data_IF_918383633002
#
_entry.id   IF_918383633002
#
_cell.length_a   1.000
_cell.length_b   1.000
_cell.length_c   1.000
_cell.angle_alpha   90.00
_cell.angle_beta   90.00
_cell.angle_gamma   90.00
#
_symmetry.space_group_name_H-M   'P 1'
#
loop_
_entity.id
_entity.type
_entity.pdbx_description
1 polymer ?
#
# COMPACT_ATOMS: atom_id res chain seq x y z
N UNK A 1 5.85 40.60 5.73
CA UNK A 1 4.51 39.64 5.81
C UNK A 1 4.20 39.69 6.97
N UNK A 2 3.12 40.19 7.82
CA UNK A 2 2.84 40.11 9.03
C UNK A 2 2.57 38.50 9.57
N UNK A 3 2.39 37.33 8.76
CA UNK A 3 2.30 35.98 9.00
C UNK A 3 3.88 35.41 8.78
N UNK A 4 4.59 36.31 8.15
CA UNK A 4 6.41 35.29 8.85
C UNK A 4 6.75 36.09 9.74
N UNK A 5 6.17 36.82 10.65
CA UNK A 5 6.39 37.57 11.88
C UNK A 5 6.51 36.93 13.27
N UNK A 6 5.06 35.88 13.34
CA UNK A 6 4.77 34.41 13.86
C UNK A 6 4.66 33.67 13.30
N UNK A 7 5.31 33.00 13.27
CA UNK A 7 5.91 31.48 12.56
C UNK A 7 5.46 30.12 13.75
N UNK A 8 4.39 29.74 13.92
CA UNK A 8 4.46 28.48 14.59
C UNK A 8 4.57 27.07 14.13
N UNK A 9 5.40 26.29 14.65
CA UNK A 9 5.54 25.04 13.72
C UNK A 9 5.10 24.48 12.55
N UNK A 10 3.23 24.68 13.49
CA UNK A 10 2.17 24.00 12.07
C UNK A 10 2.14 24.92 10.89
N UNK A 11 2.97 26.13 10.67
CA UNK A 11 2.98 26.95 9.79
C UNK A 11 3.93 26.90 8.64
N UNK A 12 4.97 27.01 9.22
CA UNK A 12 5.86 25.51 8.60
C UNK A 12 5.83 25.06 7.15
N UNK A 13 5.08 24.45 6.84
CA UNK A 13 4.40 23.85 5.70
C UNK A 13 3.65 25.02 4.57
N UNK A 14 3.27 25.90 5.42
CA UNK A 14 2.38 26.95 4.57
C UNK A 14 4.04 27.56 3.90
N UNK A 15 4.71 28.22 4.94
CA UNK A 15 6.30 28.98 4.10
C UNK A 15 6.69 27.81 3.30
N UNK A 16 7.03 26.61 3.47
CA UNK A 16 7.50 25.74 2.31
C UNK A 16 6.61 26.12 1.39
N UNK A 17 5.65 25.63 1.06
CA UNK A 17 4.48 25.85 -0.04
C UNK A 17 4.71 27.09 -0.70
N UNK A 18 4.90 28.19 0.06
CA UNK A 18 4.97 29.35 -0.81
C UNK A 18 6.30 29.50 -1.81
N UNK A 19 7.40 28.67 -0.89
CA UNK A 19 8.73 28.91 -1.90
C UNK A 19 8.33 27.93 -2.78
N UNK A 20 8.12 26.84 -2.58
CA UNK A 20 7.60 25.82 -3.74
C UNK A 20 7.25 26.45 -4.83
N UNK A 21 5.77 27.22 -4.10
CA UNK A 21 5.11 28.08 -5.45
C UNK A 21 5.89 28.53 -5.97
N UNK A 22 7.18 29.52 -5.57
CA UNK A 22 8.06 30.63 -6.61
C UNK A 22 8.86 29.20 -6.79
N UNK A 23 9.59 28.41 -6.79
CA UNK A 23 10.41 27.58 -7.31
C UNK A 23 10.03 26.49 -8.52
N UNK A 24 8.83 25.91 -8.41
CA UNK A 24 8.50 24.98 -9.25
C UNK A 24 6.98 25.12 -9.73
N UNK A 25 6.35 25.68 -9.10
CA UNK A 25 4.84 25.95 -9.20
C UNK A 25 4.85 27.10 -10.04
N UNK A 26 5.16 27.11 -11.42
CA UNK A 26 5.06 28.31 -12.71
C UNK A 26 5.26 29.64 -12.29
N UNK A 27 6.47 29.92 -11.41
CA UNK A 27 7.32 30.79 -11.17
C UNK A 27 6.37 32.00 -10.65
N UNK A 28 7.31 33.38 -10.11
CA UNK A 28 6.90 34.36 -9.58
C UNK A 28 5.61 35.06 -10.17
N UNK A 29 4.59 34.90 -11.65
CA UNK A 29 4.03 35.10 -11.82
C UNK A 29 2.25 34.15 -10.72
N UNK A 30 2.82 33.14 -10.24
CA UNK A 30 1.14 32.79 -9.68
C UNK A 30 1.32 33.05 -8.39
N UNK A 31 2.47 32.85 -7.53
CA UNK A 31 3.08 33.96 -6.17
C UNK A 31 2.50 35.36 -6.47
N UNK A 32 2.46 35.83 -7.16
CA UNK A 32 2.22 37.51 -7.13
C UNK A 32 0.48 37.59 -6.86
N UNK A 33 -0.44 36.25 -8.16
CA UNK A 33 -1.24 36.56 -7.67
C UNK A 33 -1.80 35.83 -6.47
N UNK A 34 -1.16 34.85 -5.54
CA UNK A 34 -1.36 34.65 -4.02
C UNK A 34 -1.53 36.07 -3.65
N UNK A 35 -0.69 36.60 -3.50
CA UNK A 35 -0.16 37.44 -2.62
C UNK A 35 -0.79 38.65 -2.85
N UNK A 36 -1.54 38.58 -3.65
CA UNK A 36 -2.57 39.96 -4.15
C UNK A 36 -4.46 39.73 -4.10
N UNK A 37 -4.60 38.61 -3.90
CA UNK A 37 -5.79 37.60 -3.36
C UNK A 37 -6.21 38.11 -2.49
N UNK A 38 -7.36 38.76 -2.25
CA UNK A 38 -8.16 39.59 -1.12
C UNK A 38 -8.25 38.66 0.35
N UNK A 39 -8.21 37.55 0.25
CA UNK A 39 -7.54 36.14 1.56
C UNK A 39 -6.42 36.29 2.11
N UNK A 40 -5.84 37.08 1.31
CA UNK A 40 -4.40 36.85 1.36
C UNK A 40 -3.75 38.09 2.13
N UNK A 41 -4.07 39.20 0.65
CA UNK A 41 -2.93 40.45 1.42
C UNK A 41 -2.61 41.23 2.51
N UNK A 42 -3.98 40.74 3.38
CA UNK A 42 -4.30 41.43 4.33
C UNK A 42 -3.33 40.30 5.77
N UNK A 43 -3.01 39.16 5.33
CA UNK A 43 -2.21 38.69 6.23
C UNK A 43 -2.88 37.00 5.69
N UNK A 44 -2.15 35.97 6.33
CA UNK A 44 -2.10 34.57 6.30
C UNK A 44 -2.81 34.06 7.82
N UNK A 45 -4.01 33.71 7.68
CA UNK A 45 -4.43 33.03 8.56
C UNK A 45 -4.48 31.92 9.16
N UNK A 46 -4.73 31.21 10.14
CA UNK A 46 -4.53 29.42 10.25
C UNK A 46 -5.43 28.94 9.46
N UNK A 47 -6.58 29.24 8.77
CA UNK A 47 -7.51 28.53 7.55
C UNK A 47 -6.36 28.60 6.60
N UNK A 48 -6.10 29.81 6.04
CA UNK A 48 -5.62 29.91 5.23
C UNK A 48 -4.14 29.46 4.71
N UNK A 49 -3.38 29.21 6.04
CA UNK A 49 -2.06 28.63 6.11
C UNK A 49 -2.26 27.35 5.46
N UNK A 50 -3.21 26.48 5.73
CA UNK A 50 -3.62 25.09 5.31
C UNK A 50 -3.84 24.84 3.82
N UNK A 51 -4.17 26.00 2.80
CA UNK A 51 -4.37 25.80 1.75
C UNK A 51 -3.31 26.22 1.27
N UNK A 52 -2.16 27.66 2.12
CA UNK A 52 -1.05 27.79 1.16
C UNK A 52 -0.21 26.87 1.38
N UNK A 53 -0.01 25.55 2.49
CA UNK A 53 1.00 24.37 2.36
C UNK A 53 0.64 23.73 1.24
N UNK A 54 -0.21 23.82 0.23
CA UNK A 54 -0.87 22.85 -1.00
C UNK A 54 -0.08 23.47 -1.89
N UNK A 55 0.05 24.87 -2.19
CA UNK A 55 0.02 25.91 -3.18
C UNK A 55 1.40 25.22 -4.13
N UNK A 56 2.65 24.72 -3.74
CA UNK A 56 3.91 24.47 -4.52
C UNK A 56 3.33 23.19 -5.09
N UNK A 57 2.51 22.04 -4.56
CA UNK A 57 1.93 20.94 -6.12
C UNK A 57 1.09 21.56 -6.80
N UNK A 58 0.45 22.15 -6.45
CA UNK A 58 -1.33 22.94 -6.76
C UNK A 58 -0.46 23.90 -8.20
N UNK A 59 0.64 24.59 -8.08
CA UNK A 59 1.14 25.04 -8.99
C UNK A 59 1.87 24.23 -9.95
N UNK A 60 2.18 23.20 -9.46
CA UNK A 60 2.97 22.37 -10.58
C UNK A 60 2.06 21.56 -11.31
N UNK A 61 0.93 20.88 -10.97
CA UNK A 61 0.30 19.69 -11.29
C UNK A 61 -1.22 20.01 -11.33
N UNK A 62 -1.71 20.65 -10.75
CA UNK A 62 -3.19 21.05 -10.66
C UNK A 62 -3.56 22.80 -10.63
N UNK A 63 -3.03 23.63 -11.41
CA UNK A 63 -2.80 25.07 -11.19
C UNK A 63 -4.22 26.12 -11.40
N UNK A 64 -5.15 25.54 -12.19
CA UNK A 64 -6.30 25.25 -12.46
C UNK A 64 -7.28 25.19 -10.93
N UNK A 65 -6.57 25.01 -10.30
CA UNK A 65 -7.45 24.72 -8.53
C UNK A 65 -7.55 25.84 -7.60
N UNK A 66 -6.34 26.65 -8.12
CA UNK A 66 -5.76 27.75 -7.40
C UNK A 66 -6.78 28.69 -7.05
N UNK A 67 -7.97 28.71 -8.19
CA UNK A 67 -9.24 29.78 -7.48
C UNK A 67 -10.29 28.99 -6.89
N UNK A 68 -10.25 28.19 -7.00
CA UNK A 68 -11.31 27.41 -5.72
C UNK A 68 -10.69 26.89 -4.50
N UNK A 69 -9.51 26.71 -4.13
CA UNK A 69 -8.82 26.76 -2.97
C UNK A 69 -8.96 28.10 -2.43
N UNK A 70 -8.88 29.04 -2.89
CA UNK A 70 -9.18 30.59 -2.09
C UNK A 70 -10.55 31.54 -1.96
N UNK A 71 -11.57 30.46 -2.44
CA UNK A 71 -13.20 30.72 -2.85
C UNK A 71 -13.59 30.27 -1.24
N UNK A 72 -13.93 30.52 -0.03
CA UNK A 72 -14.82 29.65 1.11
C UNK A 72 -15.69 29.35 0.80
N UNK A 73 -16.69 29.55 -0.25
CA UNK A 73 -18.01 29.02 -0.48
C UNK A 73 -17.91 28.19 -1.72
N UNK A 74 -16.56 27.21 -1.38
CA UNK A 74 -15.89 26.26 -2.42
C UNK A 74 -15.08 25.19 -1.69
N UNK A 75 -14.12 25.80 -1.16
CA UNK A 75 -12.53 25.12 -0.29
C UNK A 75 -13.24 25.00 1.22
N UNK A 76 -13.88 23.60 1.25
CA UNK A 76 -13.98 22.76 2.42
C UNK A 76 -13.35 22.16 3.05
N UNK A 77 -12.88 22.85 4.60
CA UNK A 77 -11.35 22.25 5.03
C UNK A 77 -12.18 21.83 6.67
N UNK A 78 -11.56 20.00 6.56
CA UNK A 78 -11.74 19.66 7.97
C UNK A 78 -10.98 19.61 8.97
N UNK A 79 -10.70 19.65 10.21
CA UNK A 79 -9.88 19.86 11.44
C UNK A 79 -9.67 19.25 12.88
N UNK A 80 -8.98 18.52 12.81
CA UNK A 80 -8.33 17.66 13.98
C UNK A 80 -7.72 17.91 14.19
N UNK A 81 -7.24 17.93 15.47
CA UNK A 81 -6.13 18.27 16.82
C UNK A 81 -5.73 16.98 17.12
N UNK A 82 -4.73 16.22 17.28
CA UNK A 82 -4.45 14.99 17.71
C UNK A 82 -3.53 14.67 19.26
N UNK A 83 -3.48 14.30 20.09
CA UNK A 83 -2.41 13.97 20.56
C UNK A 83 -1.71 12.86 20.57
N UNK A 84 -0.25 12.73 19.96
CA UNK A 84 0.27 11.44 19.87
C UNK A 84 1.19 11.42 20.79
N UNK A 85 1.35 10.18 21.10
CA UNK A 85 2.16 9.42 22.58
C UNK A 85 3.32 10.19 22.86
N UNK A 86 4.50 10.25 21.49
CA UNK A 86 5.76 10.98 21.50
C UNK A 86 6.24 12.26 20.53
N UNK A 87 5.33 12.58 19.57
CA UNK A 87 4.68 14.06 18.82
C UNK A 87 4.41 14.76 20.32
N UNK A 88 3.09 14.39 20.96
CA UNK A 88 2.46 15.30 21.55
C UNK A 88 1.41 16.17 20.45
N UNK A 89 0.99 17.33 20.15
CA UNK A 89 -0.37 18.07 19.93
C UNK A 89 0.26 18.06 18.07
N UNK A 90 -0.51 16.70 17.31
CA UNK A 90 -0.10 17.62 15.76
C UNK A 90 -1.97 18.19 14.97
N UNK A 91 -1.63 18.71 14.30
CA UNK A 91 -2.82 19.32 13.45
C UNK A 91 -3.23 18.78 12.14
N UNK A 92 -4.04 17.76 12.12
CA UNK A 92 -4.81 17.31 10.76
C UNK A 92 -5.32 17.68 10.29
N UNK A 93 -5.26 18.21 8.80
CA UNK A 93 -6.44 18.64 8.09
C UNK A 93 -6.67 18.03 6.64
N UNK A 94 -8.07 17.89 6.06
CA UNK A 94 -8.84 17.93 5.01
C UNK A 94 -9.40 18.90 4.37
N UNK A 95 -8.61 19.08 3.10
CA UNK A 95 -9.29 19.82 1.68
C UNK A 95 -9.42 19.79 0.47
N UNK A 96 -10.69 20.13 0.77
CA UNK A 96 -11.31 19.52 -0.43
C UNK A 96 -12.20 20.65 -1.54
N UNK A 97 -12.07 20.36 -2.63
CA UNK A 97 -13.61 21.64 -3.46
C UNK A 97 -14.63 20.58 -4.03
N UNK A 98 -14.52 19.47 -2.94
CA UNK A 98 -15.65 18.43 -4.05
C UNK A 98 -16.05 17.50 -1.99
N UNK A 99 -17.38 17.19 -2.34
CA UNK A 99 -18.11 16.58 -1.45
C UNK A 99 -16.65 15.45 -1.38
N UNK A 100 -16.79 14.93 -0.22
CA UNK A 100 -15.96 13.53 0.10
C UNK A 100 -16.25 12.42 1.12
N UNK A 101 -15.35 11.18 1.09
CA UNK A 101 -16.29 10.56 2.60
C UNK A 101 -16.01 10.78 4.16
N UNK A 102 -16.99 10.98 4.64
CA UNK A 102 -16.87 10.90 6.27
C UNK A 102 -16.13 10.30 6.86
N UNK A 103 -15.60 9.32 6.94
CA UNK A 103 -14.70 8.24 7.35
C UNK A 103 -13.18 8.89 7.28
N UNK A 104 -12.85 9.81 6.33
CA UNK A 104 -11.40 10.06 6.11
C UNK A 104 -10.88 10.76 6.91
N UNK A 105 -11.08 11.49 7.76
CA UNK A 105 -10.53 12.00 8.61
C UNK A 105 -10.08 10.96 9.74
N UNK A 106 -11.14 10.10 10.31
CA UNK A 106 -10.49 9.07 11.43
C UNK A 106 -9.41 8.36 10.23
N UNK A 107 -9.26 7.85 9.47
CA UNK A 107 -8.63 7.19 8.77
C UNK A 107 -6.96 7.55 8.58
N UNK A 108 -6.81 8.51 8.24
CA UNK A 108 -6.04 10.01 8.60
C UNK A 108 -5.22 10.16 10.15
N UNK A 109 -6.09 9.98 10.80
CA UNK A 109 -5.67 10.11 12.38
C UNK A 109 -5.81 8.52 12.95
N UNK A 110 -5.87 7.90 12.49
CA UNK A 110 -5.61 6.17 12.19
C UNK A 110 -4.01 5.96 11.78
N UNK A 111 -3.91 6.18 10.37
CA UNK A 111 -2.77 6.48 10.09
C UNK A 111 -1.57 7.17 10.80
N UNK A 112 -1.91 8.45 11.11
CA UNK A 112 -0.43 8.84 11.73
C UNK A 112 -0.51 8.44 13.11
N UNK A 113 -1.24 7.61 13.86
CA UNK A 113 -1.31 7.18 15.19
C UNK A 113 -0.35 5.56 14.92
N UNK A 114 -0.78 4.93 13.90
CA UNK A 114 -0.36 3.61 13.99
C UNK A 114 1.38 3.69 13.26
N UNK A 115 1.71 4.62 12.37
CA UNK A 115 3.08 4.89 12.16
C UNK A 115 3.58 5.52 12.86
N UNK A 116 3.62 6.61 13.87
CA UNK A 116 4.59 6.89 15.19
C UNK A 116 5.01 5.36 16.02
N UNK A 117 3.09 4.58 16.32
CA UNK A 117 3.44 3.61 17.06
C UNK A 117 4.39 2.39 16.33
N UNK A 118 4.57 2.34 15.30
CA UNK A 118 5.29 1.39 14.79
C UNK A 118 6.77 1.68 14.55
N UNK A 119 7.00 3.22 14.36
CA UNK A 119 8.16 3.66 14.41
C UNK A 119 8.90 3.91 15.85
N UNK A 120 8.22 4.14 16.81
CA UNK A 120 8.88 4.24 18.23
C UNK A 120 9.36 5.67 18.46
N UNK A 121 9.09 6.37 17.04
CA UNK A 121 10.26 7.65 17.55
C UNK A 121 8.72 9.30 16.81
N UNK A 122 8.96 10.05 17.48
CA UNK A 122 8.17 11.20 16.97
C UNK A 122 7.74 11.82 15.81
N UNK A 123 6.46 11.72 15.48
CA UNK A 123 5.95 12.01 14.20
C UNK A 123 7.36 13.96 13.63
N UNK A 124 8.00 13.62 12.44
CA UNK A 124 9.02 14.59 12.49
C UNK A 124 8.19 15.87 11.70
N UNK A 125 6.74 15.95 11.81
CA UNK A 125 6.21 16.82 11.59
C UNK A 125 4.90 17.66 12.59
N UNK A 126 4.40 18.48 13.01
CA UNK A 126 2.94 19.03 13.48
C UNK A 126 1.93 19.04 13.37
N UNK A 127 1.97 19.07 11.51
CA UNK A 127 1.09 19.00 10.66
C UNK A 127 1.16 18.01 9.59
N UNK A 128 -0.37 17.43 9.37
CA UNK A 128 -0.58 16.62 8.17
C UNK A 128 -1.73 16.79 7.35
N UNK A 129 -1.24 17.53 6.26
CA UNK A 129 -2.64 18.22 5.97
C UNK A 129 -3.13 16.73 4.55
N UNK A 130 -4.01 16.83 4.35
CA UNK A 130 -4.49 16.09 2.49
C UNK A 130 -5.21 17.01 2.08
N UNK A 131 -4.69 17.31 0.49
CA UNK A 131 -5.38 17.86 -0.54
C UNK A 131 -6.38 16.80 -1.60
N UNK A 132 -7.49 17.20 -1.50
CA UNK A 132 -8.09 16.00 -2.56
C UNK A 132 -8.04 17.08 -3.97
N UNK A 133 -7.56 16.31 -4.55
CA UNK A 133 -7.91 16.76 -6.18
C UNK A 133 -6.68 16.51 -7.46
N UNK A 134 -6.46 16.89 -8.22
CA UNK A 134 -5.58 16.30 -9.52
C UNK A 134 -4.10 16.98 -9.70
N UNK A 135 -3.75 16.98 -8.19
CA UNK A 135 -2.23 17.53 -7.38
C UNK A 135 -1.38 16.75 -7.70
N UNK A 136 -1.22 15.10 -8.13
CA UNK A 136 -0.28 14.46 -7.79
C UNK A 136 0.76 14.18 -9.26
N UNK A 137 1.37 13.72 -9.42
CA UNK A 137 2.33 13.05 -10.64
C UNK A 137 1.31 12.93 -11.29
N UNK A 138 1.31 12.67 -12.47
CA UNK A 138 0.50 11.83 -13.34
C UNK A 138 0.85 10.58 -13.09
N UNK A 139 -0.17 9.60 -13.21
CA UNK A 139 -0.44 7.82 -12.89
C UNK A 139 -0.23 7.45 -11.31
N UNK A 140 0.05 8.86 -10.60
CA UNK A 140 -0.25 8.35 -9.09
C UNK A 140 -1.19 8.45 -8.68
N UNK A 141 -1.94 7.96 -7.72
CA UNK A 141 -3.06 7.69 -6.86
C UNK A 141 -2.81 8.93 -5.57
N UNK A 142 -1.75 9.17 -5.24
CA UNK A 142 -1.58 10.04 -4.00
C UNK A 142 0.02 10.19 -3.76
N UNK A 143 0.24 11.31 -2.73
CA UNK A 143 1.96 11.68 -3.24
C UNK A 143 2.13 12.72 -1.88
N UNK A 144 2.90 12.36 -1.19
CA UNK A 144 3.14 13.33 -0.09
C UNK A 144 4.64 14.20 -1.04
N UNK A 145 4.36 15.62 -0.53
CA UNK A 145 4.80 17.04 -0.94
C UNK A 145 5.84 17.36 0.61
N UNK A 146 5.72 16.90 0.91
CA UNK A 146 6.11 17.57 2.99
C UNK A 146 5.60 18.58 3.31
N UNK A 147 4.80 18.87 2.84
CA UNK A 147 4.04 20.17 3.27
C UNK A 147 2.10 19.66 3.80
N UNK A 148 2.43 19.17 2.24
CA UNK A 148 1.05 18.05 3.04
C UNK A 148 0.86 16.70 2.09
N UNK A 149 -0.41 15.91 1.80
CA UNK A 149 -0.62 14.66 0.84
C UNK A 149 -1.35 15.27 -0.21
N UNK A 150 -0.72 15.48 -1.56
CA UNK A 150 -1.91 15.79 -2.90
C UNK A 150 -2.37 13.45 -2.74
N UNK A 151 -3.78 13.62 -3.03
CA UNK A 151 -4.41 12.92 -3.47
C UNK A 151 -6.36 13.24 -4.76
N UNK A 152 -5.71 11.99 -5.21
CA UNK A 152 -6.91 11.70 -6.53
C UNK A 152 -8.31 11.97 -5.79
N UNK A 153 -9.41 12.90 -5.59
CA UNK A 153 -10.59 12.57 -5.34
C UNK A 153 -11.48 11.28 -5.37
N UNK A 154 -11.22 10.95 -6.61
CA UNK A 154 -11.89 9.61 -6.58
C UNK A 154 -11.69 8.36 -5.69
N UNK A 155 -10.18 8.46 -5.06
CA UNK A 155 -10.12 7.49 -3.77
C UNK A 155 -10.41 8.34 -2.78
N UNK A 156 -11.26 8.90 -2.52
CA UNK A 156 -11.90 9.90 -1.35
C UNK A 156 -13.67 9.76 -1.60
N UNK A 157 -13.84 8.37 -2.22
CA UNK A 157 -15.60 8.31 -2.62
C UNK A 157 -15.92 6.22 -2.78
N UNK A 158 -16.56 6.30 -2.11
CA UNK A 158 -16.97 4.68 -2.58
C UNK A 158 -17.60 4.76 -4.03
N UNK A 159 -17.07 4.71 -4.67
CA UNK A 159 -17.33 5.18 -6.61
C UNK A 159 -17.04 3.54 -7.03
N UNK A 160 -17.91 3.13 -8.18
CA UNK A 160 -16.90 2.05 -9.41
C UNK A 160 -15.93 1.09 -8.24
N UNK A 161 -14.87 1.30 -8.74
CA UNK A 161 -13.37 -0.06 -7.99
C UNK A 161 -13.10 1.02 -7.18
N UNK A 162 -13.34 2.00 -7.10
CA UNK A 162 -12.27 2.28 -5.65
C UNK A 162 -13.14 2.30 -4.64
N UNK A 163 -12.70 1.90 -3.47
CA UNK A 163 -13.03 1.30 -2.01
C UNK A 163 -12.38 2.77 -1.25
N UNK A 164 -12.79 3.36 -0.13
CA UNK A 164 -12.41 4.08 0.47
C UNK A 164 -11.16 2.99 1.43
N UNK A 165 -11.36 2.12 1.24
CA UNK A 165 -10.84 1.19 1.91
C UNK A 165 -9.32 0.96 1.43
N UNK A 166 -9.01 1.21 -0.12
CA UNK A 166 -7.67 1.84 -0.55
C UNK A 166 -7.43 2.93 0.14
N UNK A 167 -7.82 3.68 0.14
CA UNK A 167 -7.19 5.10 0.72
C UNK A 167 -6.61 5.17 1.85
N UNK A 168 -7.12 4.36 3.18
CA UNK A 168 -6.36 4.22 3.96
C UNK A 168 -4.97 3.42 3.94
N UNK A 169 -4.54 2.45 2.69
CA UNK A 169 -3.81 2.11 2.77
C UNK A 169 -2.72 3.17 2.41
N UNK A 170 -3.13 4.39 1.24
CA UNK A 170 -2.54 5.42 0.85
C UNK A 170 -1.92 6.28 1.60
N UNK A 171 -3.13 6.73 2.41
CA UNK A 171 -2.95 7.33 3.34
C UNK A 171 -1.34 7.14 4.62
N UNK A 172 -1.44 5.80 4.91
CA UNK A 172 -0.10 5.51 5.49
C UNK A 172 0.64 5.22 5.11
N UNK A 173 0.62 4.72 3.89
CA UNK A 173 1.83 4.79 3.05
C UNK A 173 2.18 6.33 2.62
N UNK A 174 1.52 7.44 2.46
CA UNK A 174 1.74 9.31 2.65
C UNK A 174 2.58 9.37 3.74
N UNK A 175 1.61 9.00 4.78
CA UNK A 175 2.20 9.85 6.26
C UNK A 175 3.85 8.93 6.32
N UNK A 176 3.90 8.01 5.84
CA UNK A 176 5.58 7.43 6.13
C UNK A 176 6.65 7.95 5.34
N UNK A 177 6.03 9.14 4.39
CA UNK A 177 6.92 9.20 4.18
C UNK A 177 8.04 10.79 4.48
N UNK A 178 6.53 11.02 5.82
CA UNK A 178 7.25 12.23 6.99
C UNK A 178 8.34 11.77 7.23
N UNK A 179 8.66 10.28 7.57
CA UNK A 179 10.05 9.35 7.93
C UNK A 179 10.86 8.90 7.11
N UNK A 180 10.31 8.58 5.49
CA UNK A 180 11.25 8.13 4.68
C UNK A 180 11.55 9.36 3.65
N UNK A 181 12.30 9.60 3.38
CA UNK A 181 12.74 10.50 2.31
C UNK A 181 14.35 10.83 2.02
N UNK A 182 14.51 11.12 0.68
CA UNK A 182 15.74 10.83 -0.17
C UNK A 182 16.76 9.75 0.27
N UNK A 183 16.04 8.88 0.35
CA UNK A 183 16.79 7.55 0.15
C UNK A 183 16.73 6.69 -1.12
N UNK A 184 17.51 5.66 -1.15
CA UNK A 184 17.47 4.96 -2.45
C UNK A 184 16.21 4.62 -2.52
N UNK A 185 14.94 4.79 -3.81
CA UNK A 185 13.67 4.90 -4.18
C UNK A 185 13.24 3.21 -3.88
N UNK A 186 14.09 1.82 -3.74
CA UNK A 186 12.94 0.75 -3.22
C UNK A 186 13.17 1.13 -1.77
N UNK A 187 13.46 1.98 -0.89
CA UNK A 187 13.34 2.00 0.26
C UNK A 187 12.44 2.60 0.65
N UNK A 188 12.20 3.62 0.22
CA UNK A 188 11.19 4.76 0.49
C UNK A 188 9.70 4.59 0.28
N UNK A 189 9.81 3.80 -0.66
CA UNK A 189 8.54 3.06 -1.35
C UNK A 189 8.22 2.00 -0.47
N UNK A 190 8.95 1.41 -0.39
CA UNK A 190 9.01 0.28 0.58
C UNK A 190 8.80 -0.33 1.98
N UNK A 191 9.14 0.88 2.73
CA UNK A 191 9.17 1.23 3.83
C UNK A 191 7.55 1.96 4.19
N UNK A 192 7.33 2.85 3.55
CA UNK A 192 6.02 3.31 2.95
C UNK A 192 4.66 2.21 3.07
N UNK A 193 4.84 1.78 1.78
CA UNK A 193 4.08 -0.22 1.67
C UNK A 193 3.75 -0.79 2.95
N UNK A 194 5.27 -0.93 3.57
CA UNK A 194 5.02 -1.64 4.69
C UNK A 194 4.06 -0.83 5.72
N UNK A 195 4.12 0.14 6.02
CA UNK A 195 3.42 1.08 7.18
C UNK A 195 2.12 0.98 6.57
N UNK A 196 1.83 0.99 5.37
CA UNK A 196 0.65 1.32 4.81
C UNK A 196 -0.54 0.05 5.22
N UNK A 197 -0.14 -1.22 4.76
CA UNK A 197 -0.31 -2.54 4.55
C UNK A 197 -0.44 -2.65 6.80
N UNK A 198 0.37 -2.58 7.24
CA UNK A 198 0.19 -2.74 8.91
C UNK A 198 -0.59 -2.07 9.50
N UNK A 199 -1.14 -0.71 8.87
CA UNK A 199 -2.01 0.21 9.21
C UNK A 199 -3.56 -0.12 8.93
N UNK A 200 -3.32 -0.83 7.65
CA UNK A 200 -4.77 -1.16 7.35
C UNK A 200 -5.01 -2.69 8.13
N UNK A 201 -3.82 -3.43 7.93
CA UNK A 201 -4.13 -4.88 9.26
C UNK A 201 -4.79 -4.20 10.62
N UNK A 202 -3.92 -3.32 11.12
CA UNK A 202 -4.51 -2.79 12.37
C UNK A 202 -6.18 -2.03 12.43
N UNK A 203 -6.46 -1.34 11.67
CA UNK A 203 -7.24 -0.99 11.39
C UNK A 203 -8.80 -2.25 11.02
N UNK A 204 -8.59 -2.96 9.98
CA UNK A 204 -9.49 -3.76 9.20
C UNK A 204 -9.64 -5.56 9.89
N UNK A 205 -8.58 -5.90 10.53
CA UNK A 205 -8.32 -7.16 10.52
C UNK A 205 -7.60 -8.06 9.74
N UNK A 206 -7.84 -7.61 8.56
CA UNK A 206 -7.40 -8.43 7.36
C UNK A 206 -5.93 -8.82 7.41
N UNK A 207 -5.63 -10.11 7.29
CA UNK A 207 -4.09 -10.24 6.51
C UNK A 207 -3.17 -9.53 6.10
N UNK A 208 -2.04 -9.55 6.91
CA UNK A 208 -1.09 -8.38 6.00
C UNK A 208 -0.38 -8.99 5.13
N UNK A 209 -0.81 -8.39 3.64
CA UNK A 209 -0.44 -9.16 2.50
C UNK A 209 0.11 -7.67 1.82
N UNK A 210 1.13 -7.95 1.05
CA UNK A 210 0.99 -7.03 -0.24
C UNK A 210 0.41 -6.79 -1.17
N UNK A 211 -0.05 -5.22 -0.84
CA UNK A 211 -0.76 -4.87 -1.77
C UNK A 211 -0.11 -4.43 -2.95
N UNK A 212 1.44 -4.46 -3.05
CA UNK A 212 1.86 -4.03 -4.71
C UNK A 212 1.47 -5.22 -5.63
N UNK A 213 1.53 -4.81 -6.85
CA UNK A 213 1.24 -5.97 -7.85
C UNK A 213 2.41 -6.74 -7.55
N UNK A 214 2.57 -7.87 -8.60
CA UNK A 214 3.98 -8.08 -9.29
C UNK A 214 4.98 -8.15 -9.73
N UNK A 215 6.16 -7.77 -9.50
CA UNK A 215 7.22 -7.60 -10.56
C UNK A 215 7.41 -8.33 -11.68
N UNK A 216 7.04 -7.89 -12.64
CA UNK A 216 7.82 -9.21 -13.91
C UNK A 216 8.83 -8.58 -14.41
N UNK A 217 9.26 -7.74 -14.82
CA UNK A 217 10.93 -7.18 -14.84
C UNK A 217 12.17 -7.95 -14.07
N UNK A 218 11.59 -8.12 -12.36
CA UNK A 218 13.10 -8.31 -11.72
C UNK A 218 12.24 -9.12 -10.90
N UNK A 219 13.18 -10.02 -10.05
CA UNK A 219 12.71 -10.52 -9.06
C UNK A 219 13.47 -10.40 -7.89
N UNK A 220 14.80 -9.64 -7.38
CA UNK A 220 15.81 -9.00 -6.55
C UNK A 220 16.21 -7.73 -6.75
N UNK A 221 16.15 -6.68 -5.78
CA UNK A 221 16.01 -5.56 -5.93
C UNK A 221 16.88 -5.12 -6.24
N UNK A 222 18.53 -5.73 -6.27
CA UNK A 222 19.54 -5.55 -6.56
C UNK A 222 19.84 -5.40 -8.25
N UNK A 223 18.86 -6.08 -8.72
CA UNK A 223 18.61 -5.96 -10.61
C UNK A 223 17.98 -4.77 -11.15
N UNK A 224 17.41 -3.83 -10.00
CA UNK A 224 16.63 -2.94 -10.56
C UNK A 224 17.36 -1.78 -10.85
N UNK A 225 18.48 -1.67 -10.59
CA UNK A 225 19.10 -0.54 -11.17
C UNK A 225 19.65 -0.96 -12.11
N UNK A 226 19.49 -2.12 -12.96
CA UNK A 226 19.69 -1.52 -14.39
C UNK A 226 18.44 -1.77 -15.09
N UNK A 227 17.38 -1.68 -14.81
CA UNK A 227 15.67 -1.39 -15.38
C UNK A 227 15.80 -0.06 -16.42
N UNK A 228 15.17 0.08 -17.18
CA UNK A 228 15.07 1.24 -17.43
C UNK A 228 14.27 2.40 -16.19
N UNK A 229 13.98 3.70 -16.41
CA UNK A 229 13.96 4.54 -15.39
C UNK A 229 12.17 4.91 -16.22
N UNK A 230 11.32 3.54 -16.19
CA UNK A 230 9.75 3.89 -16.91
C UNK A 230 8.69 3.23 -15.11
N UNK A 231 7.75 3.67 -15.81
CA UNK A 231 6.59 3.32 -14.91
C UNK A 231 6.89 1.53 -14.43
N UNK A 232 6.88 0.65 -15.41
CA UNK A 232 6.42 -0.66 -15.22
C UNK A 232 8.23 -1.22 -14.38
N UNK A 233 9.22 -0.76 -14.05
CA UNK A 233 10.18 -0.39 -13.51
C UNK A 233 9.77 0.19 -12.02
N UNK A 234 9.20 1.45 -12.47
CA UNK A 234 8.56 1.92 -10.60
C UNK A 234 7.59 1.15 -10.04
N UNK A 235 6.89 0.29 -10.76
CA UNK A 235 6.16 -0.50 -9.70
C UNK A 235 6.99 -1.56 -9.07
N UNK A 236 7.69 -2.26 -9.93
CA UNK A 236 9.25 -2.92 -9.36
C UNK A 236 9.55 -2.50 -8.19
N UNK A 237 9.74 -1.53 -7.73
CA UNK A 237 10.61 -0.79 -6.67
C UNK A 237 9.61 -1.05 -5.25
N UNK A 238 8.42 -0.84 -5.86
CA UNK A 238 7.04 -0.80 -4.51
C UNK A 238 6.94 -2.68 -4.43
N UNK A 239 6.83 -3.27 -5.65
CA UNK A 239 6.69 -4.94 -5.43
C UNK A 239 7.37 -5.39 -4.08
N UNK A 240 8.96 -5.42 -4.42
CA UNK A 240 9.81 -6.12 -4.13
C UNK A 240 10.59 -6.11 -2.85
N UNK A 241 10.85 -4.38 -2.68
CA UNK A 241 10.77 -4.06 -1.33
C UNK A 241 9.96 -3.66 0.02
N UNK A 242 8.24 -4.00 -0.29
CA UNK A 242 7.26 -4.46 0.10
C UNK A 242 7.05 -5.58 0.69
N UNK A 243 7.33 -6.54 -0.36
CA UNK A 243 7.47 -8.11 0.11
C UNK A 243 8.81 -8.04 0.93
N UNK A 244 10.34 -7.79 0.62
CA UNK A 244 11.18 -7.80 1.78
C UNK A 244 10.89 -6.79 3.31
N UNK A 245 10.30 -6.27 2.84
CA UNK A 245 9.92 -5.75 4.48
C UNK A 245 8.86 -6.21 5.29
N UNK A 246 7.70 -6.98 4.50
CA UNK A 246 6.93 -7.81 4.88
C UNK A 246 7.72 -8.90 5.67
N UNK A 247 8.65 -9.84 4.89
CA UNK A 247 9.32 -10.85 5.23
C UNK A 247 9.95 -10.70 6.07
N UNK A 248 10.28 -9.69 6.68
CA UNK A 248 11.44 -9.47 7.90
C UNK A 248 10.21 -9.56 8.82
N UNK A 249 9.57 -8.83 8.76
CA UNK A 249 8.18 -8.41 10.03
C UNK A 249 7.38 -9.59 10.22
N UNK A 250 7.20 -10.40 9.24
CA UNK A 250 6.61 -11.67 9.64
C UNK A 250 7.54 -12.59 10.46
N UNK A 251 8.80 -12.83 9.72
CA UNK A 251 9.78 -13.92 10.57
C UNK A 251 10.56 -13.20 11.69
N UNK A 252 10.61 -12.70 12.03
CA UNK A 252 11.76 -11.97 13.38
C UNK A 252 10.46 -11.64 14.30
N UNK A 253 11.10 -12.06 15.66
CA UNK A 253 10.28 -11.36 16.56
C UNK A 253 9.72 -10.12 16.48
N UNK A 254 8.77 -9.65 17.06
CA UNK A 254 8.34 -8.11 17.00
C UNK A 254 8.97 -6.99 17.47
N UNK A 255 9.74 -7.40 18.46
CA UNK A 255 10.41 -6.82 19.57
C UNK A 255 12.14 -6.27 18.90
N UNK A 256 12.65 -7.61 18.28
CA UNK A 256 13.92 -7.41 17.31
C UNK A 256 13.61 -6.78 15.71
N UNK A 257 12.50 -6.48 15.13
CA UNK A 257 12.32 -6.18 14.06
C UNK A 257 12.17 -4.70 14.06
N UNK A 258 10.89 -4.23 15.56
CA UNK A 258 10.95 -2.38 15.71
C UNK A 258 12.43 -2.01 16.11
N UNK A 259 13.05 -2.64 16.58
CA UNK A 259 14.31 -2.22 17.13
C UNK A 259 15.29 -1.90 16.19
N UNK A 260 15.25 -2.95 15.05
CA UNK A 260 16.22 -2.50 14.13
C UNK A 260 15.62 -1.64 13.21
N UNK A 261 14.10 -1.50 13.02
CA UNK A 261 13.72 -0.46 11.97
C UNK A 261 13.68 0.83 12.70
N UNK A 262 13.75 1.18 13.97
CA UNK A 262 13.96 2.13 14.62
C UNK A 262 15.40 2.64 14.05
N UNK A 263 16.38 1.64 14.25
CA UNK A 263 17.79 1.70 13.94
C UNK A 263 17.80 2.33 12.80
N UNK A 264 17.24 2.09 11.59
CA UNK A 264 17.32 2.24 10.57
C UNK A 264 17.00 3.44 9.95
N UNK A 265 15.83 4.02 10.61
CA UNK A 265 15.42 5.57 10.81
C UNK A 265 16.62 6.21 11.38
N UNK A 266 17.12 5.95 12.69
CA UNK A 266 18.11 6.54 13.01
C UNK A 266 19.31 7.11 12.06
N UNK A 267 19.92 5.53 11.17
CA UNK A 267 20.64 5.93 10.34
C UNK A 267 20.09 6.71 8.75
N UNK A 268 18.85 7.09 8.79
CA UNK A 268 18.76 7.79 7.86
C UNK A 268 18.32 8.89 8.15
N UNK A 269 19.28 10.01 9.80
CA UNK A 269 19.16 10.91 10.01
C UNK A 269 20.78 11.42 10.64
N UNK A 270 21.55 10.09 9.57
CA UNK A 270 22.86 10.99 10.36
C UNK A 270 23.58 11.56 9.01
N UNK A 271 24.45 12.96 9.43
CA UNK A 271 24.96 13.64 8.06
C UNK A 271 26.33 13.41 8.20
N UNK A 272 26.64 12.10 8.61
CA UNK A 272 28.05 11.71 8.86
C UNK A 272 28.25 10.32 8.83
N UNK A 273 27.92 9.28 7.57
CA UNK A 273 27.57 8.01 7.76
C UNK A 273 28.40 7.11 8.40
N UNK A 274 29.96 7.37 8.32
CA UNK A 274 31.17 7.15 8.53
C UNK A 274 31.86 5.92 7.51
N UNK A 275 33.00 5.44 8.07
CA UNK A 275 33.51 4.65 7.22
C UNK A 275 33.25 3.40 6.43
N UNK A 276 31.54 3.00 7.76
CA UNK A 276 31.50 1.89 7.23
C UNK A 276 30.07 1.60 6.33
N UNK A 277 29.39 2.43 6.17
CA UNK A 277 28.14 2.92 5.09
C UNK A 277 28.94 4.31 4.54
N UNK A 278 29.37 4.00 3.56
CA UNK A 278 29.96 5.88 3.10
C UNK A 278 28.62 6.51 2.46
N UNK A 279 27.71 5.83 2.18
CA UNK A 279 26.59 6.73 1.31
C UNK A 279 25.60 7.35 2.67
N UNK A 280 25.28 8.87 2.75
CA UNK A 280 24.69 9.62 3.59
C UNK A 280 22.93 9.26 3.18
N UNK A 281 22.53 8.68 2.11
CA UNK A 281 21.32 7.65 1.33
C UNK A 281 21.12 6.50 2.50
N UNK A 282 20.19 6.31 3.04
CA UNK A 282 20.09 4.77 2.79
C UNK A 282 20.14 3.61 1.83
N UNK A 283 20.91 2.94 1.94
CA UNK A 283 20.91 1.90 0.95
C UNK A 283 20.83 0.53 1.91
N UNK A 284 20.97 -0.51 1.01
CA UNK A 284 21.31 -1.95 1.41
C UNK A 284 22.47 -2.22 3.09
N UNK A 285 23.33 -1.66 2.89
CA UNK A 285 24.38 -1.08 3.72
C UNK A 285 23.74 -0.94 4.85
N UNK A 286 23.17 0.06 5.21
CA UNK A 286 22.11 0.27 6.54
C UNK A 286 21.39 -0.19 6.75
N UNK A 287 20.64 -1.12 5.87
CA UNK A 287 19.50 -2.09 6.02
C UNK A 287 20.06 -3.43 6.90
N UNK A 288 21.60 -4.43 6.09
CA UNK A 288 22.11 -4.74 6.97
C UNK A 288 22.92 -4.18 8.47
N UNK A 289 23.38 -3.13 8.29
CA UNK A 289 23.64 -2.69 9.75
C UNK A 289 22.74 -2.55 10.45
N UNK A 290 21.24 -2.11 10.31
CA UNK A 290 20.03 -2.16 11.07
C UNK A 290 19.32 -3.81 11.43
N UNK A 291 19.51 -4.29 10.41
CA UNK A 291 18.68 -5.61 11.03
C UNK A 291 20.24 -6.93 11.26
N UNK A 292 21.29 -6.96 10.99
CA UNK A 292 22.22 -8.23 11.04
C UNK A 292 23.02 -7.52 12.53
N UNK A 293 23.59 -6.54 12.61
CA UNK A 293 24.77 -5.95 13.58
C UNK A 293 24.78 -6.66 14.86
N UNK A 294 23.04 -5.73 15.78
CA UNK A 294 23.18 -5.97 16.79
C UNK A 294 21.57 -7.15 17.13
N UNK A 295 21.75 -7.40 16.44
CA UNK A 295 20.02 -8.86 16.28
C UNK A 295 21.10 -10.42 16.96
N UNK A 296 20.21 -10.94 17.80
CA UNK A 296 20.14 -12.06 18.19
C UNK A 296 20.81 -13.38 17.03
N UNK A 297 21.22 -13.93 17.21
CA UNK A 297 22.09 -15.00 16.34
C UNK A 297 20.96 -15.19 15.71
N UNK A 298 19.76 -16.08 16.05
CA UNK A 298 18.83 -16.70 15.50
C UNK A 298 17.97 -16.21 14.18
N UNK A 299 17.51 -14.18 14.89
CA UNK A 299 17.42 -13.43 14.22
C UNK A 299 18.03 -13.15 12.76
N UNK A 300 19.36 -12.93 13.10
CA UNK A 300 19.90 -12.65 12.81
C UNK A 300 20.53 -13.68 11.35
N UNK A 301 20.23 -14.58 11.32
CA UNK A 301 20.16 -15.82 10.84
C UNK A 301 19.20 -16.19 9.26
N UNK A 302 17.77 -15.26 10.03
CA UNK A 302 16.25 -15.17 9.06
C UNK A 302 16.88 -14.13 8.45
N UNK A 303 17.30 -13.36 9.29
CA UNK A 303 17.36 -11.72 8.36
C UNK A 303 18.10 -12.01 7.27
N UNK A 304 19.48 -12.77 7.79
CA UNK A 304 20.36 -13.07 6.74
C UNK A 304 19.66 -13.58 4.94
N UNK A 305 19.07 -14.81 5.54
CA UNK A 305 18.28 -15.27 4.32
C UNK A 305 16.91 -14.78 3.51
N UNK A 306 16.84 -13.91 4.27
CA UNK A 306 15.61 -12.85 3.60
C UNK A 306 16.16 -11.85 2.83
N UNK A 307 17.18 -11.31 3.24
CA UNK A 307 18.04 -10.63 2.49
C UNK A 307 18.81 -11.09 0.90
N UNK A 308 19.10 -12.49 1.30
CA UNK A 308 19.72 -13.15 0.36
C UNK A 308 19.04 -13.27 -1.00
N UNK A 309 17.19 -13.64 -0.52
CA UNK A 309 16.34 -13.88 -0.96
C UNK A 309 16.26 -12.56 -2.23
N UNK A 310 15.39 -11.83 -1.12
CA UNK A 310 15.20 -10.53 -1.72
C UNK A 310 16.18 -9.89 -2.31
N UNK A 311 17.33 -9.29 -2.19
CA UNK A 311 18.19 -8.68 -2.32
C UNK A 311 18.99 -9.10 -3.33
N UNK A 312 19.29 -10.36 -3.25
CA UNK A 312 21.03 -10.85 -3.79
C UNK A 312 20.45 -12.28 -4.85
N UNK A 313 19.38 -12.61 -4.62
CA UNK A 313 18.88 -13.91 -5.39
C UNK A 313 19.74 -15.02 -5.34
N UNK A 314 20.06 -15.23 -3.80
CA UNK A 314 21.31 -16.00 -3.66
C UNK A 314 20.42 -17.10 -2.74
N UNK A 315 19.18 -17.00 -2.33
CA UNK A 315 18.42 -17.85 -1.42
C UNK A 315 16.99 -18.15 -2.29
N UNK A 316 16.94 -19.44 -2.68
CA UNK A 316 15.39 -19.52 -3.34
C UNK A 316 14.02 -19.49 -1.75
N UNK A 317 13.13 -19.56 -2.84
CA UNK A 317 12.17 -19.52 -2.12
C UNK A 317 11.34 -21.03 -1.61
N UNK A 318 11.18 -20.95 -0.32
CA UNK A 318 10.56 -22.19 0.40
C UNK A 318 8.88 -22.31 -0.30
N UNK A 319 8.45 -22.81 -1.01
CA UNK A 319 6.93 -22.79 -1.30
C UNK A 319 6.32 -24.09 -0.35
N UNK A 320 6.84 -24.38 0.09
CA UNK A 320 6.30 -25.77 1.39
C UNK A 320 5.92 -24.23 2.75
N UNK A 321 6.32 -22.81 2.74
CA UNK A 321 5.84 -21.88 3.77
C UNK A 321 4.58 -21.66 3.44
N UNK A 322 3.46 -21.78 2.50
CA UNK A 322 2.41 -20.95 2.64
C UNK A 322 1.66 -21.33 3.44
N UNK A 323 1.77 -20.37 4.51
CA UNK A 323 1.07 -20.08 6.30
C UNK A 323 0.76 -18.66 6.36
N UNK A 324 -1.02 -18.49 6.40
CA UNK A 324 -1.68 -17.74 7.17
C UNK A 324 -3.19 -18.50 7.27
N UNK A 325 -4.01 -18.05 7.86
CA UNK A 325 -4.99 -18.43 8.07
C UNK A 325 -6.44 -17.60 7.36
N UNK A 326 -7.28 -18.10 6.79
CA UNK A 326 -8.10 -17.52 6.64
C UNK A 326 -8.82 -16.03 7.33
N UNK A 327 -9.66 -15.53 5.85
CA UNK A 327 -10.21 -14.65 7.24
C UNK A 327 -11.26 -14.67 7.84
N UNK A 328 -11.28 -14.10 9.23
CA UNK A 328 -11.93 -15.10 10.47
C UNK A 328 -13.59 -14.63 10.26
N UNK A 329 -13.77 -14.02 9.10
CA UNK A 329 -15.42 -13.51 8.35
C UNK A 329 -16.06 -14.85 8.06
N UNK A 330 -15.09 -15.61 7.55
CA UNK A 330 -15.98 -16.39 6.35
C UNK A 330 -16.65 -17.49 7.54
N UNK A 331 -18.28 -18.17 7.20
CA UNK A 331 -18.45 -18.85 7.52
C UNK A 331 -18.41 -21.17 7.18
N UNK A 332 -18.33 -21.62 7.93
CA UNK A 332 -17.96 -22.84 7.78
C UNK A 332 -19.14 -23.44 6.62
N UNK A 333 -18.78 -24.14 5.67
CA UNK A 333 -20.06 -25.07 5.46
C UNK A 333 -19.29 -26.65 5.14
N UNK A 334 -20.74 -27.18 5.57
CA UNK A 334 -20.40 -28.95 5.53
C UNK A 334 -20.49 -29.60 4.08
N UNK A 335 -19.46 -29.20 3.07
CA UNK A 335 -19.48 -29.76 1.51
C UNK A 335 -18.25 -30.29 1.68
N UNK A 336 -18.49 -31.34 0.52
CA UNK A 336 -16.83 -32.35 -0.02
C UNK A 336 -16.73 -31.84 -1.58
N UNK A 337 -15.46 -31.57 -1.61
CA UNK A 337 -14.97 -31.36 -2.96
C UNK A 337 -15.08 -32.29 -3.80
N UNK A 338 -14.94 -32.57 -4.80
CA UNK A 338 -14.88 -33.66 -5.42
C UNK A 338 -14.21 -34.29 -6.27
N UNK A 339 -14.07 -32.57 -7.32
CA UNK A 339 -12.85 -32.33 -7.97
C UNK A 339 -12.14 -30.80 -8.69
N UNK A 340 -11.46 -30.47 -8.57
CA UNK A 340 -10.79 -29.41 -9.16
C UNK A 340 -9.79 -29.40 -10.05
N UNK A 341 -9.58 -28.80 -11.14
CA UNK A 341 -8.24 -28.13 -11.63
C UNK A 341 -8.24 -27.05 -12.81
N UNK A 342 -7.40 -26.06 -13.71
CA UNK A 342 -6.97 -25.28 -13.83
C UNK A 342 -7.34 -25.17 -15.76
N UNK A 343 -7.69 -24.66 -16.10
CA UNK A 343 -7.63 -24.29 -17.77
C UNK A 343 -7.60 -23.14 -18.11
N UNK A 344 -7.24 -23.42 -19.38
CA UNK A 344 -7.87 -22.41 -20.64
C UNK A 344 -8.73 -21.49 -21.04
N UNK A 345 -9.63 -22.45 -20.67
CA UNK A 345 -10.85 -21.84 -21.48
C UNK A 345 -12.10 -22.09 -20.37
N UNK A 346 -13.08 -21.03 -20.36
CA UNK A 346 -14.10 -21.04 -19.55
C UNK A 346 -14.87 -22.89 -19.63
N UNK A 347 -15.25 -23.32 -21.03
CA UNK A 347 -16.15 -24.50 -20.73
C UNK A 347 -15.10 -25.56 -20.00
N UNK A 348 -14.07 -25.43 -20.04
CA UNK A 348 -13.28 -26.55 -19.40
C UNK A 348 -12.68 -27.09 -20.97
N UNK A 349 -11.53 -28.20 -20.51
CA UNK A 349 -10.66 -28.78 -22.11
C UNK A 349 -9.39 -29.07 -21.26
N UNK A 350 -8.28 -28.45 -21.73
CA UNK A 350 -7.12 -28.43 -21.35
C UNK A 350 -6.47 -28.22 -20.12
N UNK A 351 -6.77 -29.90 -18.84
CA UNK A 351 -6.10 -29.62 -17.62
C UNK A 351 -4.88 -29.49 -18.00
N UNK A 352 -4.76 -28.04 -17.61
CA UNK A 352 -3.24 -27.81 -17.64
C UNK A 352 -2.25 -27.14 -15.72
N UNK A 353 -1.31 -27.90 -15.75
CA UNK A 353 -0.49 -26.88 -14.32
C UNK A 353 1.02 -26.13 -15.13
N UNK A 354 1.10 -25.87 -16.52
CA UNK A 354 1.93 -25.42 -16.82
C UNK A 354 1.40 -24.37 -17.77
N UNK A 355 1.40 -23.05 -18.10
CA UNK A 355 0.88 -21.79 -19.11
C UNK A 355 2.20 -21.16 -19.64
N UNK A 356 2.29 -21.33 -20.68
CA UNK A 356 3.41 -20.10 -21.34
C UNK A 356 2.62 -18.52 -21.22
N UNK A 357 3.03 -17.40 -20.69
CA UNK A 357 2.71 -16.09 -20.92
C UNK A 357 2.70 -15.76 -22.06
N UNK A 358 3.36 -16.27 -23.52
CA UNK A 358 3.08 -15.77 -24.53
C UNK A 358 1.35 -16.39 -25.39
N UNK A 359 1.26 -17.28 -24.78
CA UNK A 359 0.19 -18.24 -24.86
C UNK A 359 -1.10 -17.43 -23.95
N UNK A 360 -0.51 -16.63 -23.31
CA UNK A 360 -1.99 -16.29 -22.30
C UNK A 360 -2.57 -15.37 -23.07
N UNK A 361 -3.39 -15.39 -23.99
CA UNK A 361 -4.18 -14.39 -24.63
C UNK A 361 -5.40 -14.70 -23.78
N UNK A 362 -5.93 -15.05 -22.74
CA UNK A 362 -6.88 -15.25 -21.87
C UNK A 362 -6.73 -15.15 -20.60
N UNK A 363 -7.81 -15.22 -19.73
CA UNK A 363 -7.65 -15.84 -18.34
C UNK A 363 -7.59 -17.20 -17.86
N UNK A 364 -7.04 -17.53 -16.65
CA UNK A 364 -6.54 -18.73 -16.28
C UNK A 364 -8.02 -19.21 -15.26
N UNK A 365 -8.67 -20.06 -15.49
CA UNK A 365 -9.86 -20.70 -14.99
C UNK A 365 -9.67 -21.98 -14.18
N UNK A 366 -10.41 -21.52 -12.71
CA UNK A 366 -10.22 -22.57 -11.81
C UNK A 366 -12.14 -23.00 -11.88
N UNK A 367 -11.75 -24.67 -12.34
CA UNK A 367 -13.08 -25.32 -12.23
C UNK A 367 -13.09 -26.27 -11.31
N UNK A 368 -13.87 -26.16 -10.34
CA UNK A 368 -14.60 -26.47 -8.97
C UNK A 368 -15.68 -27.14 -8.64
N UNK A 369 -15.81 -28.41 -8.68
CA UNK A 369 -17.22 -29.54 -8.42
C UNK A 369 -17.15 -29.73 -6.85
N UNK A 370 -17.91 -29.08 -6.38
CA UNK A 370 -18.41 -29.49 -4.05
C UNK A 370 -19.94 -30.24 -4.67
N UNK A 371 -19.59 -31.30 -3.90
CA UNK A 371 -20.83 -32.05 -3.61
C UNK A 371 -20.97 -31.11 -2.49
N UNK A 372 -22.78 -30.87 -1.90
CA UNK A 372 -23.28 -30.13 -0.84
C UNK A 372 -24.94 -30.66 -0.01
N UNK A 373 -24.83 -30.85 0.94
CA UNK A 373 -26.42 -30.84 1.56
C UNK A 373 -26.86 -29.49 2.27
N UNK A 374 -27.76 -29.35 1.43
CA UNK A 374 -29.43 -28.26 1.81
C UNK A 374 -29.19 -28.30 3.07
N UNK A 375 -29.93 -29.61 2.80
CA UNK A 375 -30.95 -29.48 4.63
C UNK A 375 -29.77 -29.04 5.72
N UNK A 376 -28.45 -28.70 5.76
CA UNK A 376 -27.88 -28.50 7.04
C UNK A 376 -26.97 -27.43 6.94
N UNK A 377 -27.05 -26.83 5.88
CA UNK A 377 -26.62 -25.84 5.63
C UNK A 377 -27.53 -24.00 4.92
N UNK A 378 -26.68 -22.86 4.76
CA UNK A 378 -27.44 -21.66 3.92
C UNK A 378 -28.37 -22.21 2.65
N UNK A 379 -28.73 -20.77 2.26
CA UNK A 379 -28.91 -20.99 0.41
C UNK A 379 -27.82 -20.63 -0.09
N UNK A 380 -26.82 -20.12 0.27
CA UNK A 380 -25.56 -19.63 0.08
C UNK A 380 -24.46 -20.27 0.67
N UNK A 381 -23.17 -20.74 -0.05
CA UNK A 381 -22.25 -21.06 0.28
C UNK A 381 -20.81 -20.14 0.13
N UNK A 382 -20.91 -19.16 1.39
CA UNK A 382 -19.40 -18.68 0.85
C UNK A 382 -18.34 -19.70 0.98
N UNK A 383 -17.20 -18.55 0.29
CA UNK A 383 -15.93 -19.31 0.06
C UNK A 383 -15.06 -17.94 -0.29
N UNK A 384 -13.50 -18.60 0.12
CA UNK A 384 -12.43 -17.48 -0.35
C UNK A 384 -11.41 -18.22 -1.26
N UNK A 385 -11.65 -17.63 -2.29
CA UNK A 385 -9.76 -17.98 -2.82
C UNK A 385 -8.56 -17.08 -2.79
N UNK A 386 -7.49 -17.98 -2.17
CA UNK A 386 -6.56 -16.75 -2.16
C UNK A 386 -5.12 -17.11 -2.84
N UNK A 387 -5.15 -16.49 -3.64
CA UNK A 387 -4.01 -17.11 -4.67
C UNK A 387 -2.63 -16.61 -4.68
N UNK A 388 -1.57 -17.56 -4.14
CA UNK A 388 0.15 -17.06 -3.41
C UNK A 388 0.71 -17.00 -4.84
N UNK A 389 2.21 -16.42 -5.20
CA UNK A 389 3.07 -16.49 -5.78
C UNK A 389 4.55 -17.31 -5.42
N UNK A 390 5.09 -17.82 -5.63
CA UNK A 390 6.22 -17.93 -5.64
C UNK A 390 7.19 -18.02 -4.20
N UNK A 391 6.92 -16.62 -4.28
CA UNK A 391 7.35 -15.75 -3.16
C UNK A 391 6.48 -16.01 -1.45
N UNK A 392 5.38 -17.07 -1.75
CA UNK A 392 4.40 -17.20 -0.46
C UNK A 392 3.90 -16.15 0.31
N UNK A 393 3.61 -15.01 -0.53
CA UNK A 393 2.72 -14.10 -0.03
C UNK A 393 1.65 -14.16 -1.16
N UNK A 394 0.19 -13.92 -0.58
CA UNK A 394 -0.81 -13.64 -1.00
C UNK A 394 -1.05 -12.65 -2.30
N UNK A 395 -1.01 -12.64 -3.41
CA UNK A 395 -1.14 -11.75 -4.12
C UNK A 395 -2.89 -11.33 -4.79
N UNK A 396 -3.34 -11.64 -4.22
CA UNK A 396 -5.02 -11.43 -4.69
C UNK A 396 -5.86 -12.57 -3.67
N UNK A 397 -6.92 -12.11 -3.25
CA UNK A 397 -8.33 -12.55 -2.76
C UNK A 397 -9.64 -12.33 -3.33
N UNK A 398 -10.46 -13.39 -3.36
CA UNK A 398 -11.55 -13.46 -4.00
C UNK A 398 -12.86 -14.16 -3.22
N UNK A 399 -13.72 -13.04 -2.57
CA UNK A 399 -14.22 -13.80 -1.84
C UNK A 399 -15.62 -14.25 -3.17
N UNK A 400 -16.55 -15.09 -2.68
CA UNK A 400 -17.58 -15.43 -3.77
C UNK A 400 -18.36 -16.58 -3.16
N UNK A 401 -19.18 -16.40 -3.70
CA UNK A 401 -20.58 -17.22 -2.95
C UNK A 401 -21.45 -17.70 -4.05
N UNK A 402 -22.36 -19.02 -4.05
CA UNK A 402 -22.68 -19.77 -4.99
C UNK A 402 -24.70 -19.82 -3.96
N UNK A 403 -25.44 -18.96 -4.76
CA UNK A 403 -26.85 -19.29 -4.32
C UNK A 403 -27.14 -19.99 -5.03
N UNK A 404 -28.18 -21.50 -4.28
CA UNK A 404 -28.88 -22.52 -4.96
C UNK A 404 -30.37 -21.90 -4.97
N UNK A 405 -30.95 -22.43 -6.23
CA UNK A 405 -32.53 -22.57 -6.26
C UNK A 405 -33.03 -24.12 -5.79
N UNK A 406 -33.75 -23.79 -4.80
CA UNK A 406 -34.25 -25.13 -4.44
C UNK A 406 -35.57 -25.54 -5.40
N UNK A 407 -34.98 -26.66 -6.57
CA UNK A 407 -36.04 -27.59 -8.14
C UNK A 407 -36.02 -28.53 -7.71
N UNK A 408 -35.24 -29.05 -6.84
CA UNK A 408 -35.52 -30.38 -6.85
C UNK A 408 -34.59 -31.19 -5.53
N UNK A 409 -35.49 -32.52 -4.93
CA UNK A 409 -35.64 -33.28 -3.54
C UNK A 409 -34.00 -34.09 -3.73
N UNK A 410 -32.85 -33.99 -4.20
CA UNK A 410 -31.75 -34.19 -4.58
C UNK A 410 -30.47 -33.71 -3.50
N UNK A 411 -30.48 -35.16 -2.85
CA UNK A 411 -29.76 -34.97 -1.28
C UNK A 411 -28.05 -34.88 -1.61
N UNK A 412 -27.85 -34.56 -2.52
CA UNK A 412 -26.37 -34.26 -2.95
C UNK A 412 -26.51 -33.47 -4.41
N UNK A 413 -26.71 -31.95 -4.32
CA UNK A 413 -25.82 -31.16 -5.57
C UNK A 413 -24.53 -31.05 -6.10
N UNK A 414 -24.22 -31.52 -7.04
CA UNK A 414 -22.71 -31.28 -7.73
C UNK A 414 -22.89 -29.92 -8.11
N UNK A 415 -22.29 -28.96 -8.15
CA UNK A 415 -22.09 -27.71 -9.25
C UNK A 415 -20.21 -27.44 -9.37
N UNK A 416 -19.94 -27.16 -10.53
CA UNK A 416 -19.14 -26.35 -11.06
C UNK A 416 -18.84 -24.79 -10.68
N UNK A 417 -17.93 -24.42 -10.30
CA UNK A 417 -17.64 -22.65 -10.10
C UNK A 417 -16.64 -22.75 -10.86
N UNK A 418 -16.73 -21.35 -11.44
CA UNK A 418 -15.44 -21.01 -12.13
C UNK A 418 -14.98 -19.81 -11.64
N UNK A 419 -13.46 -19.93 -10.92
CA UNK A 419 -12.91 -18.65 -10.82
C UNK A 419 -11.81 -18.45 -11.99
N UNK A 420 -11.59 -17.42 -11.52
CA UNK A 420 -10.30 -16.54 -12.52
C UNK A 420 -9.39 -16.72 -11.97
N UNK A 421 -7.75 -16.80 -12.00
CA UNK A 421 -6.98 -17.84 -11.38
C UNK A 421 -5.73 -16.72 -11.70
N UNK A 422 -5.22 -16.06 -11.01
CA UNK A 422 -3.98 -14.93 -11.56
C UNK A 422 -4.56 -13.59 -10.67
N UNK A 423 -3.45 -12.32 -11.43
CA UNK A 423 -3.58 -11.00 -11.93
C UNK A 423 -4.23 -11.15 -13.34
N UNK A 424 -4.70 -10.05 -13.82
CA UNK A 424 -4.74 -9.99 -15.26
C UNK A 424 -3.55 -10.41 -16.16
N UNK A 425 -4.03 -10.90 -17.70
CA UNK A 425 -2.14 -11.06 -18.12
C UNK A 425 -1.51 -10.11 -18.29
N UNK A 426 -1.79 -8.61 -18.27
CA UNK A 426 -0.80 -8.02 -17.99
C UNK A 426 -0.11 -7.83 -16.92
N UNK A 427 -0.81 -8.21 -15.16
CA UNK A 427 0.09 -8.29 -14.12
C UNK A 427 0.16 -9.51 -13.85
N UNK A 428 0.36 -10.81 -14.45
CA UNK A 428 1.21 -12.03 -14.28
C UNK A 428 2.85 -12.06 -14.50
N UNK A 429 3.33 -12.61 -13.63
CA UNK A 429 4.74 -12.42 -13.77
C UNK A 429 5.04 -14.05 -13.69
N UNK A 430 6.06 -14.45 -14.61
CA UNK A 430 6.80 -15.47 -14.45
C UNK A 430 7.38 -16.39 -12.92
N UNK A 431 7.10 -17.33 -12.80
CA UNK A 431 7.10 -18.08 -11.70
C UNK A 431 5.81 -19.37 -10.77
N UNK A 432 6.10 -19.95 -9.98
CA UNK A 432 4.82 -20.66 -9.94
C UNK A 432 3.98 -19.99 -8.75
N UNK A 433 2.47 -20.08 -9.15
CA UNK A 433 1.53 -19.75 -8.57
C UNK A 433 1.03 -20.99 -7.54
N UNK A 434 -0.02 -20.57 -6.53
CA UNK A 434 -0.61 -21.63 -6.06
C UNK A 434 -2.26 -21.28 -5.41
N UNK A 435 -3.20 -21.72 -5.67
CA UNK A 435 -4.63 -21.11 -5.48
C UNK A 435 -5.00 -22.29 -4.26
N UNK A 436 -5.17 -21.68 -3.57
CA UNK A 436 -6.07 -22.20 -2.21
C UNK A 436 -7.55 -21.86 -2.02
N UNK A 437 -8.43 -22.56 -1.70
CA UNK A 437 -9.97 -22.67 -1.48
C UNK A 437 -10.07 -22.92 -0.01
N UNK A 438 -10.69 -21.65 0.48
CA UNK A 438 -11.14 -22.07 1.84
C UNK A 438 -12.63 -21.74 2.25
N UNK A 439 -12.56 -22.78 3.31
CA UNK A 439 -14.55 -23.43 3.59
C UNK A 439 -14.25 -22.59 5.33
N UNK A 440 -14.86 -21.41 5.88
CA UNK A 440 -14.34 -20.77 6.76
C UNK A 440 -12.78 -20.63 6.98
N UNK A 441 -12.08 -21.29 8.33
CA UNK A 441 -11.20 -20.98 8.51
C UNK A 441 -10.00 -22.55 8.03
N UNK A 442 -11.04 -23.32 7.09
CA UNK A 442 -10.45 -24.75 6.81
C UNK A 442 -10.28 -24.83 5.58
N UNK A 443 -9.13 -25.11 4.80
CA UNK A 443 -8.43 -25.16 3.62
C UNK A 443 -9.15 -26.08 2.74
N UNK A 444 -9.72 -26.07 2.28
CA UNK A 444 -10.29 -27.71 1.39
C UNK A 444 -9.91 -28.13 -0.28
N UNK A 445 -8.73 -26.72 -0.84
CA UNK A 445 -8.36 -26.74 -2.04
C UNK A 445 -7.00 -26.43 -2.02
N UNK A 446 -5.69 -27.06 -2.62
CA UNK A 446 -4.83 -26.01 -2.77
C UNK A 446 -4.23 -26.83 -4.07
N UNK A 447 -4.02 -25.97 -5.08
CA UNK A 447 -3.51 -26.53 -6.33
C UNK A 447 -2.38 -25.03 -7.19
N UNK A 448 -1.06 -26.01 -7.61
CA UNK A 448 -0.13 -25.25 -7.87
C UNK A 448 -0.36 -25.08 -9.24
N UNK A 449 0.17 -24.38 -9.94
CA UNK A 449 0.54 -24.39 -11.16
C UNK A 449 2.03 -23.00 -12.00
N UNK A 450 2.18 -23.07 -12.76
CA UNK A 450 3.75 -22.60 -13.09
C UNK A 450 3.12 -21.58 -14.64
N UNK A 451 4.05 -20.16 -14.58
CA UNK A 451 3.84 -19.59 -15.38
C UNK A 451 5.15 -19.57 -15.94
N UNK A 452 5.41 -19.86 -17.53
CA UNK A 452 6.64 -20.02 -18.07
C UNK A 452 6.67 -18.76 -18.96
N UNK A 453 7.92 -18.62 -19.96
CA UNK A 453 8.11 -17.14 -20.30
C UNK A 453 7.46 -17.45 -21.66
#
# INVERSE_FOLDING_TARGET
MPFLETVEPADIAAVRGLLDLVLYGGGISRFAFVMVHPNVVDGISDREAKVVATLGSVGAYGPWLLPALFDPEVVMIEERQVDLPLAGEVELALIRTEPGAARTMDVLEHSVRTVEKLLQVPLPTRYVGVLFGDVVQQGAPAQNFSTHIGMLARYDVDQDHYTADYSAILLAHEVAHYYWVDNALWLDEGLSNLMGVIAEHARSGRPLEPVSRLCREARHINTLYALPEDEFAFECYYSLSERFFLDLYRNLDEQVFLAAFRNLYRLSQQDDPGDRCPDTSLNICQVRVAFMDNVPADSRAIAGKIIARWYSGTEPYDPTTFTEPPDPRLVTVDGKLKRAFLSRTPDGGDDGTVFSLKELEEEIWLHIEISYDPRTGGREVPFELVYYYEDGFAFGRQAAAYEFDYGDDSHHELFAIQFWVGSRPDELAVGRYAVHLYDGHRKILELEYEITP
#
